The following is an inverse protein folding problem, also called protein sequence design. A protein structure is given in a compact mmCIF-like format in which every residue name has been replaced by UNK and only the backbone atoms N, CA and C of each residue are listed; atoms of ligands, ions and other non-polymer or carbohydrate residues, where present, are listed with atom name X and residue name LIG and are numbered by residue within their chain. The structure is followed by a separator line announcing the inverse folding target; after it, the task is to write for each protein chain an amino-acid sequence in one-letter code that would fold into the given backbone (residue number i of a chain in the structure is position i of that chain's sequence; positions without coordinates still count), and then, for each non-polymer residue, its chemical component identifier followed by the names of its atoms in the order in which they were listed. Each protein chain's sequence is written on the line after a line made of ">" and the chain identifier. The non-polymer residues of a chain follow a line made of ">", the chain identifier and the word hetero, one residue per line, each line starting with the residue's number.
data_IF_768246518439
#
_entry.id   IF_768246518439
#
_cell.length_a   1.000
_cell.length_b   1.000
_cell.length_c   1.000
_cell.angle_alpha   90.00
_cell.angle_beta   90.00
_cell.angle_gamma   90.00
#
_symmetry.space_group_name_H-M   'P 1'
#
loop_
_entity.id
_entity.type
_entity.pdbx_description
1 polymer ?
#
# COMPACT_ATOMS: atom_id res chain seq x y z
N UNK A 1 0.07 3.57 10.95
CA UNK A 1 1.63 4.53 10.50
C UNK A 1 1.94 5.16 9.25
N UNK A 2 1.20 4.45 8.18
CA UNK A 2 2.17 4.82 7.09
C UNK A 2 0.80 5.86 6.40
N UNK A 3 -0.71 5.45 6.61
CA UNK A 3 -1.38 6.43 6.65
C UNK A 3 -1.46 8.49 7.42
N UNK A 4 -0.75 8.11 8.58
CA UNK A 4 -0.30 9.36 9.31
C UNK A 4 0.67 10.23 9.10
N UNK A 5 2.00 9.33 8.25
CA UNK A 5 2.93 9.71 7.98
C UNK A 5 2.61 10.32 6.10
N UNK A 6 2.28 9.53 5.59
CA UNK A 6 1.95 10.17 4.26
C UNK A 6 0.67 11.09 3.22
N UNK A 7 0.09 10.81 4.42
CA UNK A 7 -1.38 11.56 3.74
C UNK A 7 -2.15 12.31 5.34
N UNK A 8 -2.43 13.44 4.90
CA UNK A 8 -2.96 14.46 6.03
C UNK A 8 -4.54 13.87 5.83
N UNK A 9 -4.74 13.23 6.73
CA UNK A 9 -6.36 13.18 6.94
C UNK A 9 -6.85 13.56 7.96
N UNK A 10 -8.04 14.31 8.21
CA UNK A 10 -8.41 14.73 9.40
C UNK A 10 -8.32 13.94 10.57
N UNK A 11 -9.01 12.53 10.40
CA UNK A 11 -8.32 11.70 11.39
C UNK A 11 -7.76 10.27 10.87
N UNK A 12 -6.55 9.52 11.76
CA UNK A 12 -6.41 8.14 11.43
C UNK A 12 -7.11 7.03 11.59
N UNK A 13 -8.01 7.05 12.07
CA UNK A 13 -8.66 6.01 12.17
C UNK A 13 -9.71 5.10 11.14
N UNK A 14 -9.20 3.87 11.26
CA UNK A 14 -9.37 3.17 9.95
C UNK A 14 -11.01 3.12 9.17
N UNK A 15 -12.34 3.94 10.30
CA UNK A 15 -12.93 3.65 9.59
C UNK A 15 -13.61 5.31 8.83
N UNK A 16 -12.66 6.48 10.07
CA UNK A 16 -12.65 7.70 9.02
C UNK A 16 -11.88 7.67 7.95
N UNK A 17 -10.57 6.70 7.51
CA UNK A 17 -10.24 7.22 6.04
C UNK A 17 -10.91 6.44 5.47
N UNK A 18 -11.56 5.12 5.62
CA UNK A 18 -12.53 4.21 4.73
C UNK A 18 -13.29 5.09 4.30
N UNK A 19 -14.27 5.35 5.03
CA UNK A 19 -15.46 6.49 4.61
C UNK A 19 -15.30 7.43 3.77
N UNK A 20 -14.05 8.43 3.82
CA UNK A 20 -13.68 9.09 3.02
C UNK A 20 -12.84 9.15 1.67
N UNK A 21 -12.39 7.47 1.63
CA UNK A 21 -12.42 7.06 0.04
C UNK A 21 -13.40 6.34 -0.38
N UNK A 22 -14.76 6.37 0.56
CA UNK A 22 -15.75 5.74 -0.11
C UNK A 22 -15.68 4.33 0.03
N UNK A 23 -15.03 3.87 0.41
CA UNK A 23 -14.34 1.97 0.69
C UNK A 23 -15.56 1.45 1.83
N UNK A 24 -16.69 2.30 2.40
CA UNK A 24 -17.18 1.94 3.37
C UNK A 24 -16.81 2.44 5.07
N UNK A 25 -18.10 2.03 5.91
CA UNK A 25 -17.64 2.06 7.37
C UNK A 25 -17.18 0.80 8.04
N UNK A 26 -16.53 1.02 9.24
CA UNK A 26 -16.50 -0.02 9.80
C UNK A 26 -18.18 -0.79 10.80
N UNK A 27 -18.02 -1.96 10.74
CA UNK A 27 -19.21 -2.63 11.00
C UNK A 27 -19.78 -2.36 13.03
N UNK A 28 -20.51 -2.14 13.30
CA UNK A 28 -20.72 -1.33 14.35
C UNK A 28 -21.05 -2.09 15.62
N UNK A 29 -20.51 -2.04 16.79
CA UNK A 29 -20.41 -3.33 17.63
C UNK A 29 -21.14 -3.05 19.32
N UNK A 30 -21.72 -3.20 19.86
CA UNK A 30 -21.87 -2.79 21.66
C UNK A 30 -20.49 -2.73 22.72
N UNK A 31 -19.36 -2.24 21.72
CA UNK A 31 -18.07 -1.63 22.44
C UNK A 31 -18.06 -2.81 23.65
N UNK A 32 -17.79 -2.36 24.24
CA UNK A 32 -16.53 -3.44 25.65
C UNK A 32 -17.66 -4.26 25.95
N UNK A 33 -18.80 -4.83 26.25
CA UNK A 33 -20.00 -5.95 26.56
C UNK A 33 -19.33 -6.79 25.52
N UNK A 34 -19.20 -6.54 24.02
CA UNK A 34 -18.65 -7.69 23.04
C UNK A 34 -17.33 -8.35 23.93
N UNK A 35 -16.57 -7.63 24.38
CA UNK A 35 -15.40 -8.23 24.86
C UNK A 35 -15.54 -9.46 25.89
N UNK A 36 -16.28 -8.31 27.24
CA UNK A 36 -16.41 -9.28 28.13
C UNK A 36 -17.17 -10.49 27.82
N UNK A 37 -18.17 -10.81 26.91
CA UNK A 37 -18.83 -12.01 26.53
C UNK A 37 -18.28 -13.01 25.71
N UNK A 38 -16.84 -12.26 24.98
CA UNK A 38 -16.30 -13.14 24.23
C UNK A 38 -14.54 -13.81 25.39
N UNK A 39 -14.82 -12.81 26.08
CA UNK A 39 -13.85 -13.39 27.35
C UNK A 39 -14.59 -14.73 28.43
N UNK A 40 -15.57 -14.59 28.20
CA UNK A 40 -16.74 -15.63 28.61
C UNK A 40 -16.83 -16.67 28.14
N UNK A 41 -16.18 -17.02 26.99
CA UNK A 41 -16.39 -17.98 26.10
C UNK A 41 -18.05 -18.11 25.38
N UNK A 42 -18.75 -16.85 25.28
CA UNK A 42 -19.67 -16.78 24.99
C UNK A 42 -19.73 -17.06 23.67
N UNK A 43 -20.16 -18.07 22.86
CA UNK A 43 -20.54 -18.20 21.48
C UNK A 43 -21.11 -17.12 20.56
N UNK A 44 -22.18 -16.35 20.64
CA UNK A 44 -22.83 -15.36 19.84
C UNK A 44 -21.22 -14.12 19.80
N UNK A 45 -21.17 -13.81 20.80
CA UNK A 45 -19.76 -12.81 21.15
C UNK A 45 -18.62 -12.98 20.61
N UNK A 46 -18.44 -14.42 20.42
CA UNK A 46 -16.94 -14.68 19.40
C UNK A 46 -17.61 -14.97 17.95
N UNK A 47 -18.63 -14.95 17.56
CA UNK A 47 -18.84 -14.97 16.39
C UNK A 47 -19.03 -13.43 16.11
N UNK A 48 -19.86 -12.72 16.42
CA UNK A 48 -19.66 -11.28 16.03
C UNK A 48 -17.85 -10.72 16.31
N UNK A 49 -17.74 -11.05 17.15
CA UNK A 49 -16.09 -10.62 17.59
C UNK A 49 -15.15 -11.38 15.87
N UNK A 50 -15.63 -12.00 15.72
CA UNK A 50 -15.16 -12.41 14.18
C UNK A 50 -15.25 -12.28 12.74
N UNK A 51 -16.62 -11.75 12.83
CA UNK A 51 -17.19 -10.66 12.29
C UNK A 51 -16.51 -9.72 11.62
N UNK A 52 -16.78 -9.02 12.95
CA UNK A 52 -15.98 -7.71 13.04
C UNK A 52 -14.77 -7.68 12.82
N UNK A 53 -13.55 -8.48 12.97
CA UNK A 53 -12.20 -8.68 12.80
C UNK A 53 -12.18 -8.85 11.68
N UNK A 54 -13.14 -9.79 10.35
CA UNK A 54 -12.91 -9.96 9.26
C UNK A 54 -13.14 -9.23 8.08
N UNK A 55 -13.74 -8.21 8.88
CA UNK A 55 -14.37 -6.96 7.91
C UNK A 55 -13.20 -5.74 8.23
N UNK A 56 -12.61 -5.80 9.54
CA UNK A 56 -11.34 -5.12 9.42
C UNK A 56 -10.78 -4.72 8.77
N UNK A 57 -10.29 -6.62 8.62
CA UNK A 57 -9.23 -6.76 8.13
C UNK A 57 -9.46 -6.62 6.24
N UNK A 58 -10.45 -7.02 5.42
CA UNK A 58 -11.08 -6.64 4.45
C UNK A 58 -10.99 -5.35 4.01
N UNK A 59 -11.63 -4.36 4.99
CA UNK A 59 -11.15 -2.62 4.65
C UNK A 59 -10.15 -2.60 4.99
N UNK A 60 -8.76 -3.13 5.52
CA UNK A 60 -7.82 -2.33 5.36
C UNK A 60 -6.99 -2.80 4.25
N UNK A 61 -7.46 -4.19 3.75
CA UNK A 61 -6.55 -4.31 2.20
C UNK A 61 -7.22 -3.73 1.47
N UNK A 62 -8.54 -3.53 1.15
CA UNK A 62 -9.04 -2.11 0.57
C UNK A 62 -8.82 -0.60 0.18
N UNK A 63 -8.19 -0.31 1.90
CA UNK A 63 -7.69 0.75 2.05
C UNK A 63 -6.29 0.80 1.27
N UNK A 64 -5.71 -0.38 1.54
CA UNK A 64 -4.00 -0.48 0.97
C UNK A 64 -3.94 -0.44 -0.40
N UNK A 65 -5.16 -1.28 -1.13
CA UNK A 65 -4.41 -1.14 -2.54
C UNK A 65 -5.28 0.24 -3.09
N UNK A 66 -6.21 0.91 -2.58
CA UNK A 66 -6.65 1.99 -3.22
C UNK A 66 -5.60 3.50 -2.81
N UNK A 67 -4.66 3.29 -1.72
CA UNK A 67 -3.86 3.94 -1.35
C UNK A 67 -1.92 3.81 -1.61
N UNK A 68 -2.16 2.22 -2.36
CA UNK A 68 -0.93 1.93 -2.91
C UNK A 68 -0.23 2.81 -3.77
N UNK A 69 -0.68 3.31 -5.46
CA UNK A 69 0.13 4.23 -6.22
C UNK A 69 0.48 5.17 -5.85
N UNK A 70 -0.03 5.83 -4.36
CA UNK A 70 0.88 7.08 -3.74
C UNK A 70 1.48 6.67 -2.55
N UNK A 71 1.56 5.60 -2.18
CA UNK A 71 2.58 4.97 -1.26
C UNK A 71 4.21 5.31 -1.59
N UNK A 72 4.76 6.11 -0.36
CA UNK A 72 6.73 5.92 -1.10
C UNK A 72 6.75 5.01 -0.18
N UNK A 73 8.34 4.17 -0.85
CA UNK A 73 8.43 3.00 -0.16
C UNK A 73 8.18 1.87 -0.08
N UNK A 74 6.22 1.67 -0.65
CA UNK A 74 6.26 0.46 -0.16
C UNK A 74 6.98 -0.12 -0.48
N UNK A 75 6.57 -1.77 0.21
CA UNK A 75 7.34 -3.09 -0.25
C UNK A 75 7.73 -3.51 -1.76
N UNK A 76 8.48 -4.08 -2.33
CA UNK A 76 8.54 -4.89 -3.62
C UNK A 76 7.90 -5.52 -3.62
N UNK A 77 6.79 -5.55 -4.04
CA UNK A 77 5.98 -6.85 -5.06
C UNK A 77 6.59 -8.08 -5.85
N UNK A 78 7.60 -7.47 -6.65
CA UNK A 78 8.31 -8.21 -7.75
C UNK A 78 9.73 -9.21 -6.99
N UNK A 79 10.24 -8.53 -5.78
CA UNK A 79 11.28 -8.97 -4.85
C UNK A 79 10.17 -10.38 -3.78
N UNK A 80 9.31 -10.06 -3.97
CA UNK A 80 7.96 -10.99 -2.57
C UNK A 80 7.52 -11.86 -3.27
N UNK A 81 7.68 -11.71 -4.65
CA UNK A 81 7.11 -12.81 -5.92
C UNK A 81 8.58 -13.20 -6.62
N UNK A 82 9.42 -13.00 -5.93
CA UNK A 82 10.75 -13.78 -7.01
C UNK A 82 10.42 -13.20 -8.23
N UNK A 83 9.75 -12.46 -8.65
CA UNK A 83 9.96 -12.15 -10.29
C UNK A 83 10.52 -10.48 -10.86
N UNK A 84 11.05 -10.49 -11.30
CA UNK A 84 11.99 -9.11 -11.62
C UNK A 84 11.53 -8.16 -12.46
N UNK A 85 10.40 -9.06 -13.26
CA UNK A 85 9.71 -8.57 -14.36
C UNK A 85 8.51 -7.88 -14.39
N UNK A 86 8.56 -7.86 -13.35
CA UNK A 86 6.64 -7.54 -13.11
C UNK A 86 6.76 -5.62 -12.22
N UNK A 87 5.89 -5.64 -12.14
CA UNK A 87 5.49 -4.15 -11.39
C UNK A 87 6.15 -3.75 -9.83
N UNK A 88 6.77 -3.45 -9.30
CA UNK A 88 7.41 -3.77 -7.89
C UNK A 88 6.21 -3.08 -7.18
N UNK A 89 5.27 -1.92 -7.78
CA UNK A 89 4.19 -1.96 -6.48
C UNK A 89 3.37 -3.00 -6.70
N UNK A 90 2.53 -3.05 -7.61
CA UNK A 90 1.17 -4.19 -7.53
C UNK A 90 1.81 -5.18 -8.15
N UNK A 91 2.75 -5.54 -8.86
CA UNK A 91 3.14 -6.87 -9.43
C UNK A 91 2.22 -7.40 -10.63
N UNK A 92 1.70 -6.52 -11.31
CA UNK A 92 1.32 -6.75 -13.32
C UNK A 92 2.64 -6.82 -14.01
N UNK A 93 2.29 -7.52 -14.89
CA UNK A 93 3.20 -8.39 -15.88
C UNK A 93 3.13 -6.39 -16.73
N UNK A 94 3.70 -6.14 -17.27
CA UNK A 94 4.17 -5.38 -18.50
C UNK A 94 3.03 -5.55 -19.71
N UNK A 95 2.98 -4.25 -20.20
CA UNK A 95 3.63 -3.36 -20.39
C UNK A 95 3.83 -2.05 -19.58
N UNK A 96 4.97 -1.66 -19.40
CA UNK A 96 5.51 -0.30 -18.61
C UNK A 96 5.69 0.49 -19.91
N UNK A 97 5.19 2.23 -19.26
CA UNK A 97 5.62 2.96 -20.63
C UNK A 97 6.46 3.58 -19.87
N UNK A 98 7.82 4.00 -20.68
CA UNK A 98 9.05 4.82 -20.65
C UNK A 98 8.57 6.81 -19.77
N UNK A 99 9.09 7.12 -18.98
CA UNK A 99 8.66 8.18 -18.50
C UNK A 99 9.90 9.25 -17.75
N UNK A 100 10.80 9.02 -18.98
CA UNK A 100 11.87 10.08 -18.88
C UNK A 100 12.93 9.18 -18.00
N UNK A 101 13.54 9.69 -17.23
CA UNK A 101 14.60 9.72 -16.19
C UNK A 101 14.38 10.16 -14.79
N UNK A 102 15.22 9.32 -13.44
CA UNK A 102 15.24 9.85 -12.76
C UNK A 102 16.45 9.57 -12.51
N UNK A 103 17.24 10.64 -11.77
CA UNK A 103 18.77 11.51 -12.02
C UNK A 103 18.89 11.30 -9.98
N UNK A 104 19.77 11.01 -10.07
CA UNK A 104 20.71 10.70 -8.39
C UNK A 104 21.66 11.95 -8.46
N UNK A 105 22.46 11.61 -7.38
CA UNK A 105 23.57 12.37 -7.39
C UNK A 105 24.86 12.08 -8.26
N UNK A 106 24.91 10.64 -8.27
CA UNK A 106 25.99 10.32 -9.44
C UNK A 106 25.47 9.62 -10.65
N UNK A 107 24.47 9.17 -10.47
CA UNK A 107 23.57 8.14 -11.45
C UNK A 107 22.22 9.07 -12.20
N UNK A 108 22.15 8.27 -13.04
CA UNK A 108 20.94 8.27 -14.31
C UNK A 108 19.68 7.12 -14.83
N UNK A 109 18.78 6.84 -13.95
CA UNK A 109 18.01 5.78 -14.32
C UNK A 109 16.66 5.72 -15.21
N UNK A 110 16.59 4.80 -16.05
CA UNK A 110 14.87 4.55 -17.01
C UNK A 110 13.92 5.10 -15.66
N UNK A 111 13.20 5.92 -15.84
CA UNK A 111 11.67 5.87 -15.09
C UNK A 111 10.92 5.18 -15.60
N UNK A 112 10.06 4.41 -15.24
CA UNK A 112 8.96 4.23 -15.98
C UNK A 112 7.70 4.12 -14.83
N UNK A 113 6.24 3.69 -15.88
CA UNK A 113 5.09 4.23 -15.25
C UNK A 113 4.37 2.33 -15.45
N UNK A 114 3.86 2.12 -14.49
CA UNK A 114 2.97 1.01 -14.99
C UNK A 114 1.58 1.55 -15.01
N UNK A 115 1.03 0.65 -16.15
CA UNK A 115 -0.30 0.79 -16.83
C UNK A 115 -1.43 0.35 -15.55
N UNK A 116 -1.16 -0.14 -15.02
CA UNK A 116 -1.96 -0.89 -14.11
C UNK A 116 -2.54 -0.15 -13.15
N UNK A 117 -1.18 0.19 -12.14
CA UNK A 117 -1.30 0.49 -10.98
C UNK A 117 -0.96 2.27 -10.91
N UNK A 118 -0.66 2.87 -12.21
CA UNK A 118 -0.32 4.20 -12.54
C UNK A 118 1.17 4.68 -11.95
N UNK A 119 1.83 3.67 -10.88
CA UNK A 119 2.45 3.69 -10.11
C UNK A 119 4.24 3.65 -10.67
N UNK A 120 4.90 5.07 -10.34
CA UNK A 120 6.10 5.17 -10.89
C UNK A 120 7.47 3.91 -10.12
N UNK A 121 8.34 3.63 -11.14
CA UNK A 121 9.51 2.87 -10.47
C UNK A 121 10.77 3.57 -11.47
N UNK A 122 11.82 2.90 -11.15
CA UNK A 122 13.05 3.04 -12.01
C UNK A 122 13.71 1.42 -12.32
N UNK A 123 14.33 2.25 -13.54
CA UNK A 123 15.63 0.45 -13.78
C UNK A 123 16.49 0.68 -12.39
N UNK A 124 16.93 -0.89 -12.67
CA UNK A 124 18.02 -1.09 -11.32
C UNK A 124 19.67 -0.58 -11.58
N UNK A 125 19.50 -0.91 -13.38
CA UNK A 125 20.63 -0.63 -13.37
C UNK A 125 21.26 0.97 -14.12
N UNK A 126 21.68 1.35 -13.93
CA UNK A 126 22.08 3.14 -14.60
C UNK A 126 21.98 3.38 -15.95
N UNK A 127 21.97 4.35 -16.99
CA UNK A 127 22.20 4.15 -18.04
C UNK A 127 23.65 4.14 -18.23
N UNK A 128 24.05 3.48 -19.25
CA UNK A 128 25.72 3.68 -20.20
C UNK A 128 25.75 5.18 -20.00
N UNK A 129 26.93 5.43 -20.14
CA UNK A 129 27.55 6.15 -20.56
C UNK A 129 27.32 7.55 -19.59
N UNK A 130 26.40 7.31 -18.22
CA UNK A 130 25.79 8.37 -17.12
C UNK A 130 26.67 8.85 -15.83
N UNK A 131 27.97 7.84 -15.89
CA UNK A 131 28.85 8.12 -14.93
C UNK A 131 29.45 9.33 -14.70
N UNK A 132 29.37 10.50 -13.87
CA UNK A 132 30.16 11.26 -13.47
C UNK A 132 31.68 10.99 -13.49
N UNK A 133 33.07 11.89 -13.93
CA UNK A 133 34.31 11.62 -13.58
C UNK A 133 34.39 11.73 -11.92
N UNK A 134 33.98 13.06 -11.69
CA UNK A 134 33.91 13.30 -10.38
C UNK A 134 33.00 13.78 -9.65
N UNK A 135 32.48 13.50 -8.35
CA UNK A 135 31.40 13.55 -7.34
C UNK A 135 31.80 14.71 -6.33
N UNK A 136 30.67 15.29 -5.88
CA UNK A 136 30.75 16.24 -4.73
C UNK A 136 30.27 15.73 -3.39
#
# INVERSE_FOLDING_TARGET
>A
KTVRQQFKFVSNKLDHVATELGLGSKVSHSGFELWVGAMQHDKASLRKMREYNCHDVVLTEQLYDKLKPWLKGPPNVSVLKGRPDVCPRCGAEGPFQARGFKTTQTMRYRRWQCNTCGGYFRSRKAEPGDRPEYVS
#
